data_IF_484560462902
#
_entry.id   IF_484560462902
#
_cell.length_a   1.000
_cell.length_b   1.000
_cell.length_c   1.000
_cell.angle_alpha   90.00
_cell.angle_beta   90.00
_cell.angle_gamma   90.00
#
_symmetry.space_group_name_H-M   'P 1'
#
loop_
_entity.id
_entity.type
_entity.pdbx_description
1 polymer ?
#
# COMPACT_ATOMS: atom_id res chain seq x y z
N UNK A 1 0.28 11.48 4.85
CA UNK A 1 1.25 12.06 4.88
C UNK A 1 2.62 11.75 4.03
N UNK A 2 2.48 12.37 2.64
CA UNK A 2 3.57 11.85 2.03
C UNK A 2 5.53 12.33 2.43
N UNK A 3 5.87 11.21 3.07
CA UNK A 3 6.99 11.00 3.69
C UNK A 3 8.03 11.71 2.91
N UNK A 4 8.74 13.16 2.94
CA UNK A 4 10.15 13.68 2.49
C UNK A 4 10.94 12.52 2.27
N UNK A 5 10.87 11.73 1.40
CA UNK A 5 11.93 10.64 1.14
C UNK A 5 13.54 10.88 1.88
N UNK A 6 13.79 10.71 2.79
CA UNK A 6 15.64 10.36 2.81
C UNK A 6 16.13 8.99 2.52
N UNK A 7 15.28 8.19 1.58
CA UNK A 7 15.88 7.37 1.59
C UNK A 7 17.73 7.06 1.09
N UNK A 8 17.67 7.84 0.28
CA UNK A 8 19.70 7.42 -0.33
C UNK A 8 20.03 8.10 1.03
N UNK A 9 19.85 9.08 1.96
CA UNK A 9 20.47 9.69 2.94
C UNK A 9 20.88 8.70 4.08
N UNK A 10 19.49 7.79 4.49
CA UNK A 10 19.08 6.73 5.63
C UNK A 10 19.76 5.64 4.73
N UNK A 11 19.94 5.49 3.77
CA UNK A 11 20.99 3.96 3.37
C UNK A 11 22.33 4.20 3.48
N UNK A 12 22.57 5.35 3.05
CA UNK A 12 24.24 5.76 3.85
C UNK A 12 24.57 5.60 5.19
N UNK A 13 23.50 6.25 5.99
CA UNK A 13 23.85 6.05 7.85
C UNK A 13 23.61 4.74 7.90
N UNK A 14 22.53 3.79 7.69
CA UNK A 14 22.49 2.44 7.93
C UNK A 14 23.89 1.70 7.56
N UNK A 15 24.13 1.77 6.30
CA UNK A 15 25.73 0.98 5.78
C UNK A 15 26.40 1.57 7.05
N UNK A 16 26.79 2.89 7.27
CA UNK A 16 27.89 2.98 8.27
C UNK A 16 27.32 2.93 9.92
N UNK A 17 25.93 2.11 10.09
CA UNK A 17 25.73 1.28 11.94
C UNK A 17 25.49 2.84 12.68
N UNK A 18 25.44 3.93 11.91
CA UNK A 18 25.06 5.05 12.59
C UNK A 18 23.50 5.62 12.89
N UNK A 19 23.67 5.06 13.92
CA UNK A 19 21.68 5.33 14.43
C UNK A 19 21.94 6.41 14.93
N UNK A 20 22.87 6.90 15.54
CA UNK A 20 22.74 8.61 15.73
C UNK A 20 22.20 9.56 14.73
N UNK A 21 22.37 9.34 13.99
CA UNK A 21 22.33 10.20 12.35
C UNK A 21 21.11 9.59 11.83
N UNK A 22 20.92 8.41 11.80
CA UNK A 22 19.08 8.14 11.82
C UNK A 22 18.15 8.88 12.25
N UNK A 23 18.61 8.40 13.78
CA UNK A 23 17.79 9.10 14.72
C UNK A 23 17.42 11.01 14.48
N UNK A 24 18.65 11.60 14.11
CA UNK A 24 18.68 12.77 13.86
C UNK A 24 17.84 12.99 12.42
N UNK A 25 18.35 12.17 11.38
CA UNK A 25 17.50 12.41 10.20
C UNK A 25 15.32 12.57 10.19
N UNK A 26 15.39 11.37 11.55
CA UNK A 26 14.45 10.98 11.43
C UNK A 26 13.29 12.20 11.86
N UNK A 27 14.06 12.67 13.02
CA UNK A 27 13.39 14.45 13.65
C UNK A 27 13.39 15.27 12.44
N UNK A 28 14.24 15.44 11.77
CA UNK A 28 14.09 16.17 10.90
C UNK A 28 13.51 16.17 9.55
N UNK A 29 13.47 14.93 8.74
CA UNK A 29 11.90 14.31 8.46
C UNK A 29 10.73 15.22 9.02
N UNK A 30 10.76 14.36 10.03
CA UNK A 30 9.15 14.58 11.20
C UNK A 30 8.96 16.42 11.15
N UNK A 31 10.20 17.33 11.46
CA UNK A 31 9.59 18.56 11.26
C UNK A 31 9.21 18.92 9.97
N UNK A 32 10.08 18.57 9.02
CA UNK A 32 9.61 18.74 7.48
C UNK A 32 8.17 18.40 6.98
N UNK A 33 7.87 17.34 7.59
CA UNK A 33 6.52 16.77 6.97
C UNK A 33 5.53 17.71 7.47
N UNK A 34 5.98 17.74 9.34
CA UNK A 34 5.08 18.80 9.90
C UNK A 34 4.16 19.88 9.03
N UNK A 35 5.57 20.58 8.29
CA UNK A 35 4.79 21.94 7.41
C UNK A 35 3.70 21.54 6.08
N UNK A 36 3.66 20.23 5.75
CA UNK A 36 2.47 19.71 4.70
C UNK A 36 1.56 19.22 5.28
N UNK A 37 0.95 19.26 6.62
CA UNK A 37 0.02 18.47 7.32
C UNK A 37 -1.24 19.07 6.40
N UNK A 38 -1.42 20.29 5.58
CA UNK A 38 -2.64 19.64 4.65
C UNK A 38 -2.43 19.20 3.39
N UNK A 39 -1.68 18.44 3.23
CA UNK A 39 -1.77 16.98 2.40
C UNK A 39 -3.18 16.12 2.34
N UNK A 40 -3.87 16.31 2.72
CA UNK A 40 -4.67 15.26 2.87
C UNK A 40 -6.11 15.19 1.81
N UNK A 41 -6.06 13.62 1.80
CA UNK A 41 -6.83 13.41 0.92
C UNK A 41 -8.68 13.57 1.38
N UNK A 42 -9.03 14.81 1.21
CA UNK A 42 -10.47 14.84 1.65
C UNK A 42 -11.60 15.22 0.62
N UNK A 43 -12.70 15.93 1.09
CA UNK A 43 -14.06 15.37 0.42
C UNK A 43 -13.41 17.07 -0.58
N UNK A 44 -13.00 18.02 0.09
CA UNK A 44 -12.41 19.11 -1.03
C UNK A 44 -11.69 18.99 -2.22
N UNK A 45 -11.27 18.05 -2.18
CA UNK A 45 -9.44 17.24 -2.99
C UNK A 45 -10.59 16.17 -3.90
N UNK A 46 -11.88 15.39 -3.64
CA UNK A 46 -12.50 14.23 -4.23
C UNK A 46 -13.43 15.17 -5.60
N UNK A 47 -14.07 16.36 -5.02
CA UNK A 47 -14.35 17.31 -5.79
C UNK A 47 -14.10 17.58 -6.86
N UNK A 48 -12.95 17.86 -6.89
CA UNK A 48 -11.76 18.06 -7.95
C UNK A 48 -11.39 17.33 -9.10
N UNK A 49 -12.05 16.37 -8.76
CA UNK A 49 -11.65 15.17 -9.66
C UNK A 49 -12.45 14.80 -10.89
N UNK A 50 -12.64 13.97 -11.35
CA UNK A 50 -13.10 13.73 -12.93
C UNK A 50 -14.66 13.37 -11.95
N UNK A 51 -15.77 13.65 -12.20
CA UNK A 51 -17.02 13.60 -12.14
C UNK A 51 -16.99 13.77 -10.20
N UNK A 52 -16.42 14.20 -9.74
CA UNK A 52 -16.25 14.51 -8.16
C UNK A 52 -15.98 13.10 -7.71
N UNK A 53 -15.75 12.23 -8.33
CA UNK A 53 -15.59 10.47 -8.36
C UNK A 53 -14.87 9.67 -8.38
N UNK A 54 -13.33 10.17 -8.47
CA UNK A 54 -12.33 9.47 -8.72
C UNK A 54 -11.73 8.30 -7.93
N UNK A 55 -12.08 7.25 -8.64
CA UNK A 55 -11.31 5.42 -7.70
C UNK A 55 -10.41 6.31 -6.76
N UNK A 56 -10.26 6.27 -4.73
CA UNK A 56 -9.88 6.46 -4.13
C UNK A 56 -8.69 5.17 -4.09
N UNK A 57 -7.52 4.87 -4.37
CA UNK A 57 -6.73 3.58 -4.11
C UNK A 57 -5.52 4.09 -2.88
N UNK A 58 -5.29 2.94 -2.43
CA UNK A 58 -4.21 2.92 -1.00
C UNK A 58 -3.82 1.71 -1.06
N UNK A 59 -2.26 1.30 -0.66
CA UNK A 59 -2.11 0.15 -0.42
C UNK A 59 -2.29 -0.72 1.09
N UNK A 60 -2.89 -0.12 2.10
CA UNK A 60 -2.68 -0.06 3.52
C UNK A 60 -1.70 -0.67 4.42
N UNK A 61 -1.72 -0.18 5.49
CA UNK A 61 -2.76 0.90 6.04
C UNK A 61 -3.07 2.15 5.64
N UNK A 62 -3.91 2.57 5.82
CA UNK A 62 -3.66 4.42 5.65
C UNK A 62 -3.46 4.72 6.86
N UNK A 63 -3.18 6.40 7.37
CA UNK A 63 -3.24 6.88 7.91
C UNK A 63 -4.33 7.87 8.02
N UNK A 64 -5.65 7.34 8.59
CA UNK A 64 -7.07 8.12 8.78
C UNK A 64 -6.98 9.13 9.55
N UNK A 65 -7.82 10.52 9.32
CA UNK A 65 -7.60 11.77 10.22
C UNK A 65 -8.21 11.54 11.36
N UNK A 66 -8.93 11.33 12.38
CA UNK A 66 -9.46 11.22 13.62
C UNK A 66 -9.76 9.80 13.87
N UNK A 67 -9.34 8.58 13.29
CA UNK A 67 -9.37 7.11 13.23
C UNK A 67 -8.08 6.10 13.78
N UNK A 68 -7.04 6.06 12.89
CA UNK A 68 -5.76 6.13 13.33
C UNK A 68 -4.63 7.13 13.32
N UNK A 69 -5.17 8.05 13.52
CA UNK A 69 -3.93 9.55 13.78
C UNK A 69 -4.85 10.39 14.10
N UNK A 70 -4.05 12.14 14.70
CA UNK A 70 -4.90 12.79 14.51
C UNK A 70 -4.62 13.62 13.15
N UNK A 71 -4.19 13.63 12.73
CA UNK A 71 -3.70 14.31 11.37
C UNK A 71 -3.25 13.01 9.97
N UNK A 72 -3.86 12.46 8.98
CA UNK A 72 -3.46 11.88 8.84
C UNK A 72 -3.15 11.90 6.67
N UNK A 73 -2.92 10.92 6.21
CA UNK A 73 -3.27 10.73 4.77
C UNK A 73 -4.48 11.33 3.83
N UNK A 74 -5.59 10.86 5.07
CA UNK A 74 -7.29 11.05 4.00
C UNK A 74 -8.03 10.63 5.29
N UNK A 75 -9.29 11.45 5.14
CA UNK A 75 -10.01 12.07 5.80
C UNK A 75 -11.22 10.28 6.11
N UNK A 76 -11.68 10.33 7.21
CA UNK A 76 -12.70 9.30 7.32
C UNK A 76 -13.45 8.84 6.57
N UNK A 77 -14.29 10.23 6.12
CA UNK A 77 -15.76 9.50 5.30
C UNK A 77 -15.22 9.02 3.73
N UNK A 78 -14.10 10.05 3.02
CA UNK A 78 -13.17 9.81 2.27
C UNK A 78 -12.61 8.08 2.03
N UNK A 79 -11.97 7.36 3.32
CA UNK A 79 -11.58 6.33 3.33
C UNK A 79 -12.96 5.17 3.41
N UNK A 80 -14.03 5.73 4.41
CA UNK A 80 -15.44 4.82 4.47
C UNK A 80 -15.76 4.52 3.18
N UNK A 81 -16.46 5.79 2.35
CA UNK A 81 -16.89 5.44 0.83
C UNK A 81 -16.01 4.66 -0.14
N UNK A 82 -14.49 4.31 -0.14
CA UNK A 82 -13.54 3.51 -1.04
C UNK A 82 -12.89 2.25 -0.03
N UNK A 83 -13.31 2.02 1.16
CA UNK A 83 -13.00 1.32 2.31
C UNK A 83 -13.58 -0.11 1.07
N UNK A 84 -13.86 -0.68 0.75
CA UNK A 84 -13.77 -1.91 -0.03
C UNK A 84 -13.48 -2.18 -1.04
N UNK A 85 -13.61 -1.27 -1.92
CA UNK A 85 -12.53 -0.85 -3.34
C UNK A 85 -10.90 -1.16 -2.46
N UNK A 86 -10.03 -0.61 -1.53
CA UNK A 86 -9.10 -0.70 -1.29
C UNK A 86 -8.71 -2.35 -0.63
N UNK A 87 -9.92 -2.91 0.07
CA UNK A 87 -10.04 -4.10 0.36
C UNK A 87 -9.62 -4.94 -1.19
N UNK A 88 -10.12 -5.09 -2.03
CA UNK A 88 -10.18 -5.56 -3.55
C UNK A 88 -8.48 -5.04 -3.98
N UNK A 89 -8.58 -4.25 -3.88
CA UNK A 89 -6.75 -3.83 -3.95
C UNK A 89 -6.32 -4.60 -3.43
N UNK A 90 -5.79 -4.38 -2.79
CA UNK A 90 -4.78 -5.24 -1.66
C UNK A 90 -5.06 -6.79 -1.84
N UNK A 91 -6.11 -7.53 -1.94
CA UNK A 91 -6.53 -8.91 -2.56
C UNK A 91 -5.75 -9.61 -3.81
N UNK A 92 -5.65 -8.21 -4.74
CA UNK A 92 -4.75 -8.55 -5.76
C UNK A 92 -3.19 -8.87 -5.21
N UNK A 93 -2.54 -8.65 -4.69
CA UNK A 93 -1.17 -8.51 -4.17
C UNK A 93 -0.86 -10.01 -4.12
N UNK A 94 -1.61 -11.15 -3.57
CA UNK A 94 -0.66 -12.48 -3.69
C UNK A 94 -0.80 -13.34 -4.49
N UNK A 95 -1.78 -12.93 -5.76
CA UNK A 95 -2.28 -13.37 -7.33
C UNK A 95 -0.87 -13.02 -8.22
N UNK A 96 -0.72 -11.43 -7.55
CA UNK A 96 0.46 -11.16 -8.57
C UNK A 96 2.24 -11.54 -8.04
N UNK A 97 1.81 -11.54 -6.87
CA UNK A 97 3.40 -12.40 -5.97
C UNK A 97 3.38 -13.75 -6.56
N UNK A 98 2.26 -14.32 -6.52
CA UNK A 98 2.02 -15.84 -7.23
C UNK A 98 2.41 -16.16 -8.75
N UNK A 99 1.64 -14.99 -9.60
CA UNK A 99 2.04 -15.01 -10.80
C UNK A 99 3.54 -14.47 -10.94
N UNK A 100 4.67 -14.01 -10.61
CA UNK A 100 5.97 -13.54 -10.54
C UNK A 100 6.75 -14.82 -10.15
N UNK A 101 6.27 -15.84 -9.20
CA UNK A 101 6.94 -17.39 -8.74
C UNK A 101 6.74 -18.43 -9.45
N UNK A 102 5.62 -18.11 -10.62
CA UNK A 102 4.97 -19.07 -11.27
C UNK A 102 6.07 -18.64 -13.04
N UNK A 103 6.03 -17.07 -13.23
CA UNK A 103 7.05 -16.91 -14.35
C UNK A 103 8.28 -17.37 -14.26
N UNK A 104 8.83 -17.25 -12.74
CA UNK A 104 10.59 -17.41 -12.35
C UNK A 104 10.51 -18.59 -12.40
N UNK A 105 9.94 -19.85 -12.13
CA UNK A 105 10.23 -20.90 -12.15
C UNK A 105 9.55 -22.29 -12.96
N UNK A 106 9.10 -21.61 -14.09
CA UNK A 106 8.40 -22.72 -15.04
C UNK A 106 8.99 -21.88 -16.41
N UNK A 107 9.69 -22.79 -17.36
CA UNK A 107 10.02 -22.06 -18.62
C UNK A 107 7.90 -22.57 -19.42
N UNK A 108 6.87 -23.19 -19.06
CA UNK A 108 5.80 -22.87 -19.56
C UNK A 108 4.90 -23.54 -18.67
N UNK A 109 4.63 -21.60 -18.21
CA UNK A 109 3.56 -21.66 -17.19
C UNK A 109 2.07 -22.09 -17.85
N UNK A 110 2.20 -22.09 -19.25
CA UNK A 110 0.29 -22.35 -19.60
C UNK A 110 0.18 -23.91 -19.59
N UNK A 111 1.12 -24.78 -19.97
CA UNK A 111 0.92 -25.91 -19.34
C UNK A 111 0.88 -26.54 -18.22
N UNK A 112 1.49 -25.72 -16.98
CA UNK A 112 1.28 -26.06 -15.42
C UNK A 112 -0.14 -25.31 -15.60
N UNK A 113 -0.60 -24.07 -15.92
CA UNK A 113 -2.02 -24.05 -15.73
C UNK A 113 -2.91 -25.26 -16.05
N UNK A 114 -2.72 -25.23 -17.23
CA UNK A 114 -4.00 -26.61 -17.69
C UNK A 114 -3.52 -27.81 -17.16
N UNK A 115 -2.93 -28.56 -16.53
CA UNK A 115 -2.60 -29.63 -15.86
C UNK A 115 -3.06 -29.71 -14.12
N UNK A 116 -2.88 -28.29 -14.06
CA UNK A 116 -3.52 -27.91 -12.38
C UNK A 116 -4.98 -28.05 -12.75
N UNK A 117 -6.41 -27.04 -13.50
CA UNK A 117 -6.89 -27.21 -14.33
C UNK A 117 -7.46 -29.07 -13.96
N UNK A 118 -6.62 -29.54 -15.05
CA UNK A 118 -6.96 -31.40 -15.31
C UNK A 118 -6.66 -31.59 -13.95
N UNK A 119 -6.10 -31.92 -13.16
CA UNK A 119 -6.12 -32.25 -11.75
C UNK A 119 -7.07 -31.87 -11.26
N UNK A 120 -7.82 -30.61 -11.22
CA UNK A 120 -9.51 -30.51 -10.40
C UNK A 120 -9.39 -30.91 -8.77
N UNK A 121 -8.40 -31.06 -8.58
CA UNK A 121 -7.92 -31.04 -7.19
C UNK A 121 -8.74 -30.00 -5.52
N UNK A 122 -9.24 -30.55 -5.56
CA UNK A 122 -10.42 -29.35 -4.25
C UNK A 122 -9.08 -28.57 -3.51
N UNK A 123 -9.03 -27.23 -3.06
CA UNK A 123 -8.22 -26.18 -1.93
C UNK A 123 -8.68 -26.65 -0.78
N UNK A 124 -9.58 -26.96 -0.29
CA UNK A 124 -10.30 -27.26 1.10
C UNK A 124 -11.25 -27.87 0.88
N UNK A 125 -10.95 -29.61 1.47
CA UNK A 125 -11.77 -30.78 1.54
C UNK A 125 -13.00 -30.23 2.87
N UNK A 126 -13.89 -29.62 3.16
CA UNK A 126 -15.11 -29.96 4.00
C UNK A 126 -15.47 -30.77 3.50
N UNK A 127 -14.83 -31.83 4.55
CA UNK A 127 -16.08 -33.40 4.28
C UNK A 127 -17.37 -32.48 5.28
N UNK A 128 -18.40 -33.06 4.56
CA UNK A 128 -19.41 -32.33 4.73
C UNK A 128 -19.58 -33.38 5.90
#
# INVERSE_FOLDING_TARGET
MGAVRSDGRRTELLRKDDHAGIKSLEQECLANNARFKNWECNAGNMRLTKGGEALYMHCLPADISGVSCKEGEVAADVFEKYRVPTYLEAGWKPYVIASMILLGRTSDPVKVLKEIKKRGLARSSFAK
#
